data_IF_482292887135
#
_entry.id   IF_482292887135
#
_cell.length_a   1.000
_cell.length_b   1.000
_cell.length_c   1.000
_cell.angle_alpha   90.00
_cell.angle_beta   90.00
_cell.angle_gamma   90.00
#
_symmetry.space_group_name_H-M   'P 1'
#
loop_
_entity.id
_entity.type
_entity.pdbx_description
1 polymer ?
#
# COMPACT_ATOMS: atom_id res chain seq x y z
N UNK A 1 -29.40 27.85 12.22
CA UNK A 1 -28.14 28.47 11.70
C UNK A 1 -27.24 28.28 13.55
N UNK A 2 -28.22 29.68 13.64
CA UNK A 2 -27.78 29.83 15.59
C UNK A 2 -27.04 29.00 16.40
N UNK A 3 -27.89 28.13 16.40
CA UNK A 3 -27.46 26.68 17.48
C UNK A 3 -26.24 26.16 17.42
N UNK A 4 -25.68 26.05 16.09
CA UNK A 4 -24.83 25.65 15.48
C UNK A 4 -23.08 26.64 15.77
N UNK A 5 -23.82 27.49 15.52
CA UNK A 5 -22.66 28.80 15.56
C UNK A 5 -22.31 28.84 17.08
N UNK A 6 -23.52 28.90 18.32
CA UNK A 6 -23.16 28.70 19.59
C UNK A 6 -22.39 27.95 20.20
N UNK A 7 -22.89 26.70 19.25
CA UNK A 7 -22.21 25.07 20.13
C UNK A 7 -20.42 25.39 19.34
N UNK A 8 -19.92 25.82 18.28
CA UNK A 8 -18.85 25.99 17.80
C UNK A 8 -18.25 27.02 18.86
N UNK A 9 -18.91 28.58 19.51
CA UNK A 9 -18.44 29.31 20.18
C UNK A 9 -17.54 28.74 21.81
N UNK A 10 -18.47 27.97 22.13
CA UNK A 10 -17.94 26.99 23.28
C UNK A 10 -16.94 25.91 23.24
N UNK A 11 -16.64 25.29 22.40
CA UNK A 11 -16.23 24.51 21.79
C UNK A 11 -14.77 24.42 21.45
N UNK A 12 -14.45 25.88 20.89
CA UNK A 12 -13.47 25.85 20.04
C UNK A 12 -12.18 26.59 21.23
N UNK A 13 -12.45 27.14 22.29
CA UNK A 13 -11.92 27.44 22.92
C UNK A 13 -11.20 26.00 24.04
N UNK A 14 -11.86 25.35 23.98
CA UNK A 14 -11.59 23.90 24.58
C UNK A 14 -10.69 22.92 23.86
N UNK A 15 -11.09 23.02 22.87
CA UNK A 15 -10.35 22.80 21.36
C UNK A 15 -8.56 23.04 21.48
N UNK A 16 -8.60 24.30 21.29
CA UNK A 16 -7.34 25.30 20.92
C UNK A 16 -6.32 25.27 22.61
N UNK A 17 -7.07 24.98 23.66
CA UNK A 17 -6.37 24.84 24.86
C UNK A 17 -6.01 23.04 25.17
N UNK A 18 -6.78 22.14 24.52
CA UNK A 18 -6.21 21.20 24.29
C UNK A 18 -5.00 20.66 23.53
N UNK A 19 -4.99 21.22 22.39
CA UNK A 19 -4.05 21.67 21.20
C UNK A 19 -2.57 21.68 21.65
N UNK A 20 -2.84 22.83 22.42
CA UNK A 20 -1.55 23.35 22.97
C UNK A 20 -1.12 22.05 23.78
N UNK A 21 -1.95 21.57 24.69
CA UNK A 21 -1.13 20.72 26.00
C UNK A 21 -0.51 19.53 25.06
N UNK A 22 -1.01 19.39 24.10
CA UNK A 22 -0.66 18.07 23.42
C UNK A 22 0.73 18.16 22.74
N UNK A 23 0.70 19.88 22.24
CA UNK A 23 1.97 20.06 21.36
C UNK A 23 3.10 20.47 22.66
N UNK A 24 2.90 20.69 23.60
CA UNK A 24 4.23 20.83 24.94
C UNK A 24 4.10 18.94 25.31
N UNK A 25 3.37 18.02 24.83
CA UNK A 25 3.55 16.90 25.67
C UNK A 25 4.46 15.99 24.72
N UNK A 26 5.49 15.80 24.06
CA UNK A 26 6.30 14.87 23.17
C UNK A 26 7.46 14.08 23.79
N UNK A 27 6.84 13.69 25.21
CA UNK A 27 7.81 12.73 25.91
C UNK A 27 6.84 12.60 27.44
N UNK A 28 5.73 11.49 26.65
CA UNK A 28 4.84 10.80 27.82
C UNK A 28 4.57 9.52 27.88
N UNK A 29 4.62 8.47 28.72
CA UNK A 29 4.31 6.97 28.69
C UNK A 29 3.08 6.67 28.73
N UNK A 30 2.30 5.47 28.50
CA UNK A 30 0.91 4.99 27.94
C UNK A 30 0.17 5.17 29.19
N UNK A 31 0.73 5.56 30.48
CA UNK A 31 0.15 6.00 31.38
C UNK A 31 -0.32 7.20 32.12
N UNK A 32 0.33 7.77 31.60
CA UNK A 32 0.03 9.20 32.24
C UNK A 32 -1.10 10.09 31.75
N UNK A 33 -1.44 10.62 33.42
CA UNK A 33 -2.89 11.39 33.17
C UNK A 33 -2.68 12.88 33.16
N UNK A 34 -3.45 13.15 32.30
CA UNK A 34 -3.53 14.95 31.68
C UNK A 34 -5.16 15.32 32.33
N UNK A 35 -4.27 15.61 33.63
CA UNK A 35 -5.20 16.45 34.27
C UNK A 35 -5.62 18.38 33.60
N UNK A 36 -6.53 18.58 33.45
CA UNK A 36 -6.99 20.16 33.42
C UNK A 36 -7.81 20.64 33.72
N UNK A 37 -7.46 21.27 34.83
CA UNK A 37 -8.86 22.07 35.41
C UNK A 37 -9.63 23.11 34.29
N UNK A 38 -11.00 22.75 34.76
CA UNK A 38 -11.88 24.02 33.50
C UNK A 38 -12.48 24.45 34.85
N UNK A 39 -12.61 26.08 34.67
CA UNK A 39 -13.22 27.06 35.48
C UNK A 39 -15.28 26.69 34.64
N UNK A 40 -15.88 26.58 35.53
CA UNK A 40 -17.49 26.55 35.30
C UNK A 40 -17.77 27.24 34.20
N UNK A 41 -18.77 26.88 33.11
CA UNK A 41 -18.76 27.35 31.87
C UNK A 41 -20.97 26.94 32.20
N UNK A 42 -21.26 28.34 32.55
CA UNK A 42 -23.17 28.39 32.60
C UNK A 42 -23.48 28.66 31.31
N UNK A 43 -24.09 27.39 30.90
CA UNK A 43 -24.71 27.62 29.30
C UNK A 43 -26.37 26.92 29.54
N UNK A 44 -27.28 28.30 29.41
CA UNK A 44 -29.01 27.77 29.89
C UNK A 44 -29.50 27.53 28.39
N UNK A 45 -29.83 26.28 28.35
CA UNK A 45 -30.67 26.26 26.93
C UNK A 45 -31.87 25.38 27.64
N UNK A 46 -32.95 25.67 27.52
CA UNK A 46 -34.15 24.91 27.90
C UNK A 46 -34.38 23.83 26.81
N UNK A 47 -34.92 22.97 27.59
CA UNK A 47 -35.22 21.66 26.96
C UNK A 47 -34.14 20.30 26.65
N UNK A 48 -32.82 20.70 27.53
CA UNK A 48 -32.01 19.35 27.07
C UNK A 48 -31.43 19.40 28.44
N UNK A 49 -32.02 17.94 28.93
CA UNK A 49 -31.49 17.19 30.45
C UNK A 49 -29.95 18.44 30.91
N UNK A 50 -29.79 19.18 31.60
CA UNK A 50 -29.07 20.02 32.51
C UNK A 50 -27.91 19.06 32.75
N UNK A 51 -26.32 19.06 32.14
CA UNK A 51 -25.69 18.66 32.88
C UNK A 51 -24.76 19.45 33.42
N UNK A 52 -25.94 19.80 35.45
CA UNK A 52 -25.65 20.35 36.05
C UNK A 52 -23.83 20.31 36.98
N UNK A 53 -22.92 21.42 36.31
CA UNK A 53 -21.76 20.93 36.82
C UNK A 53 -21.27 22.18 37.92
N UNK A 54 -22.67 22.00 39.12
CA UNK A 54 -22.59 23.11 39.87
C UNK A 54 -21.84 22.07 41.19
N UNK A 55 -21.59 21.08 41.07
CA UNK A 55 -20.84 20.44 41.86
C UNK A 55 -19.18 20.13 41.69
N UNK A 56 -18.34 20.44 42.50
CA UNK A 56 -17.24 20.06 41.91
C UNK A 56 -16.43 18.39 42.06
N UNK A 57 -17.04 18.12 40.41
CA UNK A 57 -17.28 16.65 40.43
C UNK A 57 -16.31 16.68 39.37
N UNK A 58 -15.30 15.89 39.47
CA UNK A 58 -14.18 15.35 38.33
C UNK A 58 -14.94 15.00 37.01
N UNK A 59 -14.74 15.60 35.83
CA UNK A 59 -15.02 14.78 34.73
C UNK A 59 -14.00 13.71 33.94
N UNK A 60 -14.20 12.64 34.29
CA UNK A 60 -12.88 11.84 33.07
C UNK A 60 -13.29 12.35 31.87
N UNK A 61 -12.67 12.62 31.24
CA UNK A 61 -12.91 12.53 29.24
C UNK A 61 -11.79 11.86 28.72
N UNK A 62 -12.28 10.35 28.34
CA UNK A 62 -11.27 9.38 28.09
C UNK A 62 -11.18 10.14 26.39
N UNK A 63 -10.32 10.91 25.85
CA UNK A 63 -10.28 11.57 24.98
C UNK A 63 -9.50 9.90 23.97
N UNK A 64 -9.24 8.88 23.04
CA UNK A 64 -8.80 8.31 22.39
C UNK A 64 -7.52 9.21 21.35
N UNK A 65 -6.44 8.98 22.18
CA UNK A 65 -5.33 9.49 21.44
C UNK A 65 -4.99 8.62 20.24
N UNK A 66 -5.26 9.11 19.17
CA UNK A 66 -5.03 8.00 17.70
C UNK A 66 -3.81 8.56 17.51
N UNK A 67 -2.24 8.24 18.27
CA UNK A 67 -1.35 7.71 17.75
C UNK A 67 -1.50 7.11 16.66
N UNK A 68 -1.26 7.86 15.46
CA UNK A 68 -0.99 6.80 14.35
C UNK A 68 0.15 5.99 14.51
N UNK A 69 0.25 4.67 13.70
CA UNK A 69 1.81 3.77 13.93
C UNK A 69 2.72 4.25 13.30
N UNK A 70 3.84 4.34 13.67
CA UNK A 70 4.99 4.88 13.13
C UNK A 70 4.91 4.21 11.80
N UNK A 71 5.25 5.12 10.87
CA UNK A 71 5.30 5.15 9.26
C UNK A 71 5.72 3.56 8.81
N UNK A 72 5.21 2.84 8.27
CA UNK A 72 6.24 1.50 8.19
C UNK A 72 6.89 1.65 6.65
N UNK A 73 7.78 1.80 6.47
CA UNK A 73 8.23 1.53 5.55
C UNK A 73 8.06 0.34 4.21
N UNK A 74 7.65 -0.79 4.61
CA UNK A 74 7.80 -1.90 3.70
C UNK A 74 6.10 -1.54 3.05
N UNK A 75 5.15 -0.91 3.63
CA UNK A 75 3.60 -0.64 3.48
C UNK A 75 3.39 -0.03 2.80
N UNK A 76 2.98 0.05 1.67
CA UNK A 76 2.12 0.16 0.22
C UNK A 76 0.71 0.01 -0.29
N UNK A 77 0.45 0.89 -1.15
CA UNK A 77 -0.72 0.70 -1.77
C UNK A 77 -0.41 0.68 -3.76
N UNK A 78 -1.38 -0.50 -4.20
CA UNK A 78 -1.94 -0.02 -5.78
C UNK A 78 -2.67 0.61 -5.85
N UNK A 79 -2.16 1.94 -6.49
CA UNK A 79 -3.33 3.33 -6.40
C UNK A 79 -3.85 3.06 -7.97
N UNK A 80 -5.17 2.56 -7.80
CA UNK A 80 -5.71 2.06 -9.10
C UNK A 80 -6.66 3.37 -9.43
N UNK A 81 -6.89 4.35 -8.74
CA UNK A 81 -7.62 5.54 -8.73
C UNK A 81 -7.48 6.74 -8.29
N UNK A 82 -7.44 7.59 -8.83
CA UNK A 82 -6.95 8.82 -8.45
C UNK A 82 -8.23 9.73 -7.55
N UNK A 83 -7.79 10.70 -6.55
CA UNK A 83 -5.77 11.27 -6.34
C UNK A 83 -5.49 10.23 -5.17
N UNK A 84 -4.07 9.70 -6.04
CA UNK A 84 -3.20 8.19 -5.52
C UNK A 84 -2.69 8.61 -4.43
N UNK A 85 -2.07 10.45 -4.38
CA UNK A 85 -0.89 10.41 -3.29
C UNK A 85 -1.67 11.11 -2.08
N UNK A 86 -2.77 11.67 -2.01
CA UNK A 86 -3.75 11.78 -0.75
C UNK A 86 -4.14 10.67 0.21
N UNK A 87 -4.38 9.48 -0.72
CA UNK A 87 -4.66 7.95 -0.06
C UNK A 87 -3.22 7.88 0.96
N UNK A 88 -1.89 8.07 0.76
CA UNK A 88 -0.59 7.86 1.41
C UNK A 88 -1.03 8.43 3.12
N UNK A 89 -1.17 9.34 3.22
CA UNK A 89 -1.67 9.49 4.41
C UNK A 89 -2.80 8.62 4.64
N UNK A 90 -3.93 8.97 4.24
CA UNK A 90 -4.75 8.41 5.01
C UNK A 90 -4.86 6.90 5.00
N UNK A 91 -4.12 5.91 4.50
CA UNK A 91 -3.70 4.63 4.89
C UNK A 91 -2.27 4.65 5.58
N UNK A 92 -1.69 5.59 6.25
CA UNK A 92 -0.34 5.27 6.70
C UNK A 92 0.58 4.75 5.63
N UNK A 93 0.86 4.97 4.74
CA UNK A 93 1.62 4.13 3.69
C UNK A 93 2.68 5.23 3.52
N UNK A 94 3.94 3.99 3.08
CA UNK A 94 5.27 5.15 2.61
C UNK A 94 5.63 5.20 0.77
N UNK A 95 4.71 4.59 0.38
CA UNK A 95 4.86 4.48 -1.02
C UNK A 95 3.93 4.20 -1.84
N UNK A 96 3.89 4.23 -3.03
CA UNK A 96 2.70 3.69 -3.82
C UNK A 96 3.18 3.40 -5.02
N UNK A 97 2.73 2.81 -6.38
CA UNK A 97 2.61 2.86 -7.48
C UNK A 97 1.09 2.34 -8.32
N UNK A 98 1.49 2.87 -9.68
CA UNK A 98 0.07 2.89 -10.45
C UNK A 98 -0.27 2.24 -11.76
N UNK A 99 0.75 1.33 -11.68
CA UNK A 99 1.10 0.38 -13.05
C UNK A 99 1.47 1.20 -14.08
N UNK A 100 1.89 2.40 -13.95
CA UNK A 100 2.61 3.41 -15.39
C UNK A 100 4.17 4.00 -15.01
N UNK A 101 4.32 4.45 -15.85
CA UNK A 101 5.54 5.17 -15.91
C UNK A 101 5.56 6.82 -14.88
N UNK A 102 4.42 6.89 -14.48
CA UNK A 102 4.31 8.60 -14.09
C UNK A 102 3.52 8.77 -13.30
N UNK A 103 3.60 9.33 -12.30
CA UNK A 103 2.64 9.14 -10.50
C UNK A 103 2.17 9.82 -11.28
N UNK A 104 0.70 9.94 -10.42
CA UNK A 104 -0.40 10.95 -10.47
C UNK A 104 -0.07 12.46 -10.53
N UNK A 105 -0.41 13.60 -11.43
CA UNK A 105 0.20 14.55 -11.74
C UNK A 105 -0.53 15.46 -10.97
N UNK A 106 -1.61 15.33 -9.78
CA UNK A 106 -2.00 16.03 -9.22
C UNK A 106 -1.33 15.78 -7.77
N UNK A 107 -0.37 15.36 -7.71
CA UNK A 107 0.62 15.06 -6.78
C UNK A 107 1.24 16.36 -6.37
N UNK A 108 1.86 16.63 -5.16
CA UNK A 108 2.86 17.55 -4.48
C UNK A 108 4.22 16.77 -4.85
N UNK A 109 5.16 17.60 -5.21
CA UNK A 109 6.14 17.15 -5.15
C UNK A 109 7.05 16.33 -4.36
N UNK A 110 7.05 16.35 -3.14
CA UNK A 110 7.16 15.59 -1.98
C UNK A 110 6.27 13.96 -2.00
N UNK A 111 5.16 14.20 -2.70
CA UNK A 111 4.38 12.97 -2.74
C UNK A 111 5.19 11.94 -3.77
N UNK A 112 5.00 12.72 -4.73
CA UNK A 112 5.60 12.17 -6.34
C UNK A 112 7.31 11.34 -5.85
N UNK A 113 7.36 11.91 -4.72
CA UNK A 113 8.68 10.84 -4.33
C UNK A 113 8.80 9.36 -3.65
N UNK A 114 7.28 9.54 -3.20
CA UNK A 114 7.17 8.01 -2.74
C UNK A 114 6.14 7.12 -3.93
N UNK A 115 6.51 7.62 -4.64
CA UNK A 115 6.09 6.62 -5.97
C UNK A 115 7.21 5.92 -6.90
N UNK A 116 6.69 4.78 -6.73
CA UNK A 116 7.37 4.15 -7.92
C UNK A 116 7.06 3.69 -9.21
N UNK A 117 7.57 4.05 -10.14
CA UNK A 117 7.19 3.86 -11.62
C UNK A 117 7.47 2.20 -12.39
N UNK A 118 6.78 1.91 -12.96
CA UNK A 118 7.11 0.66 -13.74
C UNK A 118 7.00 0.49 -14.94
N UNK A 119 7.74 -0.51 -15.58
CA UNK A 119 7.46 -0.87 -17.14
C UNK A 119 6.52 -2.21 -16.91
N UNK A 120 5.21 -1.61 -17.55
CA UNK A 120 3.97 -2.85 -17.80
C UNK A 120 4.15 -3.98 -18.19
N UNK A 121 4.61 -3.77 -19.43
CA UNK A 121 4.41 -4.86 -20.76
C UNK A 121 5.44 -4.55 -22.18
N UNK A 122 5.60 -5.31 -22.96
CA UNK A 122 6.55 -5.16 -23.94
C UNK A 122 6.04 -2.95 -24.72
N UNK A 123 4.72 -2.91 -24.77
CA UNK A 123 4.33 -1.87 -24.83
C UNK A 123 4.80 -0.21 -24.15
N UNK A 124 4.91 -0.52 -23.06
CA UNK A 124 5.80 0.31 -22.04
C UNK A 124 7.20 0.50 -21.82
N UNK A 125 7.55 -0.23 -22.83
CA UNK A 125 9.11 0.22 -22.99
C UNK A 125 9.43 1.59 -23.96
N UNK A 126 8.19 1.76 -24.70
CA UNK A 126 8.14 3.03 -25.58
C UNK A 126 8.12 4.20 -24.58
N UNK A 127 8.27 3.98 -23.50
CA UNK A 127 8.38 5.14 -22.66
C UNK A 127 9.41 4.66 -21.20
N UNK A 128 10.31 3.65 -21.67
CA UNK A 128 11.56 3.65 -20.60
C UNK A 128 12.26 5.09 -20.01
N UNK A 129 12.62 5.75 -21.11
CA UNK A 129 13.24 7.03 -20.37
C UNK A 129 12.47 7.92 -19.49
N UNK A 130 10.86 7.92 -19.44
CA UNK A 130 10.30 8.90 -18.95
C UNK A 130 9.95 7.40 -17.21
N UNK A 131 9.99 6.17 -17.29
CA UNK A 131 10.17 5.84 -16.26
C UNK A 131 11.29 5.85 -15.32
N UNK A 132 12.61 5.66 -15.97
CA UNK A 132 14.10 5.95 -15.65
C UNK A 132 14.02 7.50 -14.76
N UNK A 133 13.48 8.25 -15.54
CA UNK A 133 13.53 9.77 -14.78
C UNK A 133 12.44 9.98 -13.66
N UNK A 134 11.34 9.19 -13.82
CA UNK A 134 11.08 9.17 -12.52
C UNK A 134 11.27 8.42 -11.46
N UNK A 135 12.09 7.10 -11.52
CA UNK A 135 12.52 6.28 -10.95
C UNK A 135 13.69 6.85 -9.83
N UNK A 136 14.27 8.01 -10.84
CA UNK A 136 15.44 8.90 -9.70
C UNK A 136 14.70 8.99 -8.56
N UNK A 137 13.67 10.07 -8.16
CA UNK A 137 13.09 10.37 -7.48
C UNK A 137 12.76 9.15 -6.14
N UNK A 138 12.11 8.19 -6.66
CA UNK A 138 12.32 7.09 -5.36
C UNK A 138 13.71 5.62 -5.64
N UNK A 139 14.35 5.73 -6.29
CA UNK A 139 15.34 5.27 -6.48
C UNK A 139 14.90 3.65 -7.08
N UNK A 140 14.03 3.41 -7.52
CA UNK A 140 13.10 1.83 -7.97
C UNK A 140 12.90 2.53 -8.90
N UNK A 141 12.79 1.72 -9.91
CA UNK A 141 12.02 0.94 -11.35
C UNK A 141 11.38 -0.38 -10.91
N UNK A 142 10.12 -0.76 -11.19
CA UNK A 142 9.72 -2.30 -11.11
C UNK A 142 9.07 -2.13 -12.69
N UNK A 143 9.54 -3.73 -12.56
CA UNK A 143 9.59 -4.69 -13.81
C UNK A 143 8.28 -4.72 -14.27
N UNK A 144 7.93 -5.75 -15.38
CA UNK A 144 6.85 -6.26 -16.18
C UNK A 144 5.73 -6.61 -14.93
N UNK A 145 4.53 -6.15 -15.28
CA UNK A 145 3.38 -7.25 -14.89
C UNK A 145 2.52 -8.03 -15.58
N UNK A 146 2.83 -8.88 -14.09
CA UNK A 146 2.02 -10.41 -14.57
C UNK A 146 2.22 -10.97 -15.80
N UNK A 147 3.46 -10.86 -16.26
CA UNK A 147 4.54 -11.43 -17.89
C UNK A 147 3.36 -12.41 -18.44
N UNK A 148 3.08 -13.68 -17.32
CA UNK A 148 2.54 -14.94 -17.82
C UNK A 148 1.20 -15.10 -18.03
N UNK A 149 0.63 -14.04 -17.94
CA UNK A 149 -1.25 -13.78 -18.25
C UNK A 149 -1.37 -13.06 -19.80
N UNK A 150 -2.17 -12.83 -20.62
CA UNK A 150 -2.08 -12.94 -21.79
C UNK A 150 -2.86 -11.51 -21.88
N UNK A 151 -4.10 -11.68 -21.05
CA UNK A 151 -4.53 -9.97 -20.57
C UNK A 151 -4.08 -9.21 -19.66
N UNK A 152 -2.93 -9.71 -19.49
CA UNK A 152 -1.76 -8.56 -18.73
C UNK A 152 -0.54 -8.19 -19.40
N UNK A 153 0.20 -8.47 -18.65
CA UNK A 153 1.87 -8.09 -19.40
C UNK A 153 2.03 -8.75 -20.77
N UNK A 154 1.60 -10.46 -20.81
CA UNK A 154 1.92 -11.25 -22.03
C UNK A 154 2.98 -10.77 -22.51
N UNK A 155 4.11 -11.16 -21.75
CA UNK A 155 5.67 -11.18 -22.53
C UNK A 155 6.14 -12.82 -22.21
N UNK A 156 6.29 -13.54 -23.62
CA UNK A 156 7.60 -14.70 -23.18
C UNK A 156 8.56 -14.49 -22.52
N UNK A 157 9.02 -16.02 -21.78
CA UNK A 157 10.16 -15.93 -21.06
C UNK A 157 11.63 -15.12 -21.78
N UNK A 158 11.73 -15.18 -23.07
CA UNK A 158 12.58 -14.71 -23.94
C UNK A 158 12.62 -13.80 -24.68
N UNK A 159 11.41 -12.95 -24.79
CA UNK A 159 11.15 -11.02 -24.77
C UNK A 159 11.25 -10.76 -23.79
N UNK A 160 10.90 -11.46 -22.46
CA UNK A 160 10.99 -10.75 -21.30
C UNK A 160 12.91 -10.32 -20.81
N UNK A 161 13.66 -11.56 -21.21
CA UNK A 161 15.37 -11.36 -21.66
C UNK A 161 15.61 -10.57 -21.94
N UNK A 162 15.11 -10.20 -23.23
CA UNK A 162 15.85 -9.10 -24.09
C UNK A 162 15.29 -7.87 -23.56
N UNK A 163 14.21 -7.74 -23.53
CA UNK A 163 13.90 -6.51 -22.75
C UNK A 163 14.37 -6.12 -21.26
N UNK A 164 14.63 -7.24 -20.76
CA UNK A 164 15.07 -6.46 -19.58
C UNK A 164 16.67 -6.42 -19.42
N UNK A 165 17.26 -6.67 -20.23
CA UNK A 165 18.80 -5.99 -20.85
C UNK A 165 18.90 -4.78 -21.09
N UNK A 166 17.33 -3.94 -21.62
CA UNK A 166 17.19 -2.94 -22.30
C UNK A 166 17.13 -1.91 -20.73
N UNK A 167 16.11 -2.69 -19.92
CA UNK A 167 16.32 -1.80 -18.57
C UNK A 167 17.01 -1.83 -17.77
N UNK A 168 18.11 -2.82 -17.35
CA UNK A 168 19.19 -2.92 -17.12
C UNK A 168 20.82 -1.52 -17.35
N UNK A 169 20.51 -1.73 -18.64
CA UNK A 169 21.52 -0.89 -19.90
C UNK A 169 21.10 0.42 -19.23
N UNK A 170 19.68 1.20 -18.84
CA UNK A 170 19.02 1.97 -18.91
C UNK A 170 19.29 2.66 -16.99
N UNK A 171 18.85 1.95 -16.36
CA UNK A 171 19.07 2.03 -15.22
C UNK A 171 19.87 1.77 -14.15
N UNK A 172 21.02 0.63 -14.15
CA UNK A 172 21.78 0.72 -13.46
C UNK A 172 22.99 2.04 -13.38
N UNK A 173 23.40 2.05 -14.98
CA UNK A 173 24.41 3.43 -14.46
C UNK A 173 23.84 4.61 -14.12
N UNK A 174 22.82 4.87 -13.68
CA UNK A 174 21.48 6.15 -13.11
C UNK A 174 21.32 5.51 -11.67
N UNK A 175 22.34 4.62 -11.00
CA UNK A 175 21.92 3.70 -9.78
C UNK A 175 20.50 3.72 -9.75
N UNK A 176 19.78 3.17 -10.68
CA UNK A 176 18.15 2.98 -10.02
C UNK A 176 18.34 1.56 -9.74
N UNK A 177 17.41 1.13 -8.87
CA UNK A 177 17.33 -0.30 -8.28
C UNK A 177 15.94 -0.87 -9.07
N UNK A 178 15.98 -2.10 -9.22
CA UNK A 178 14.93 -2.85 -10.51
C UNK A 178 14.45 -3.70 -9.57
N UNK A 179 13.29 -3.91 -9.38
CA UNK A 179 12.23 -4.93 -9.03
C UNK A 179 11.98 -5.75 -10.47
N UNK A 180 12.20 -6.82 -10.05
CA UNK A 180 12.02 -7.99 -11.16
C UNK A 180 10.30 -8.08 -11.98
N UNK A 181 10.08 -8.34 -12.75
CA UNK A 181 8.83 -8.75 -13.33
C UNK A 181 8.55 -9.42 -12.17
N UNK A 182 6.82 -9.68 -12.19
CA UNK A 182 6.12 -9.87 -11.43
C UNK A 182 5.09 -10.69 -11.65
N UNK A 183 5.16 -12.09 -11.58
CA UNK A 183 4.02 -13.26 -12.04
C UNK A 183 2.84 -13.49 -11.11
N UNK A 184 1.79 -13.21 -11.89
CA UNK A 184 0.82 -13.93 -11.13
C UNK A 184 0.55 -15.63 -10.13
N UNK A 185 0.05 -15.34 -9.31
CA UNK A 185 0.13 -16.87 -8.34
C UNK A 185 -0.08 -18.22 -9.13
N UNK A 186 0.07 -18.37 -10.61
CA UNK A 186 -0.99 -19.59 -11.13
C UNK A 186 0.33 -20.44 -11.49
N UNK A 187 -0.14 -21.55 -10.97
CA UNK A 187 1.00 -23.07 -11.16
C UNK A 187 0.62 -23.01 -12.97
N UNK A 188 1.93 -23.51 -13.23
CA UNK A 188 2.40 -23.69 -14.72
C UNK A 188 0.85 -24.74 -15.39
N UNK A 189 0.83 -24.87 -16.21
CA UNK A 189 -0.89 -25.21 -17.19
C UNK A 189 -2.09 -24.53 -16.50
N UNK A 190 -2.29 -23.58 -15.75
CA UNK A 190 -3.39 -22.91 -15.40
C UNK A 190 -3.78 -22.11 -15.79
N UNK A 191 -5.14 -21.94 -15.96
CA UNK A 191 -5.66 -20.45 -16.66
C UNK A 191 -5.62 -20.08 -18.20
N UNK A 192 -4.81 -21.30 -19.28
CA UNK A 192 -4.31 -20.89 -20.07
C UNK A 192 -3.09 -20.95 -20.63
N UNK A 193 -2.28 -21.03 -19.66
CA UNK A 193 -0.38 -20.93 -20.16
C UNK A 193 0.56 -21.57 -19.36
N UNK A 194 1.41 -21.67 -20.32
CA UNK A 194 2.50 -22.61 -19.88
C UNK A 194 3.27 -22.47 -18.79
N UNK A 195 3.56 -21.30 -18.21
CA UNK A 195 5.21 -21.04 -17.49
C UNK A 195 4.27 -20.73 -15.90
N UNK A 196 3.08 -20.20 -15.18
CA UNK A 196 2.43 -19.33 -14.21
C UNK A 196 3.48 -18.93 -13.65
N UNK A 197 3.78 -18.87 -12.50
CA UNK A 197 4.75 -18.23 -11.62
C UNK A 197 5.99 -18.61 -11.94
N UNK A 198 6.40 -20.00 -12.17
CA UNK A 198 7.46 -20.37 -12.74
C UNK A 198 8.10 -18.79 -13.75
N UNK A 199 7.68 -17.89 -14.76
CA UNK A 199 7.58 -17.60 -15.89
C UNK A 199 9.04 -16.75 -15.27
N UNK A 200 9.49 -16.16 -14.09
CA UNK A 200 10.90 -15.70 -13.86
C UNK A 200 11.97 -16.34 -13.69
N UNK A 201 11.69 -17.72 -13.55
CA UNK A 201 12.95 -18.58 -13.70
C UNK A 201 13.49 -18.75 -15.39
N UNK A 202 12.36 -19.03 -15.68
CA UNK A 202 12.35 -19.28 -17.39
C UNK A 202 13.38 -18.09 -18.02
N UNK A 203 12.86 -16.82 -17.32
CA UNK A 203 13.68 -15.40 -18.01
C UNK A 203 14.47 -15.55 -17.53
N UNK A 204 15.07 -16.03 -15.99
CA UNK A 204 16.78 -16.16 -16.00
C UNK A 204 16.72 -17.36 -16.32
N UNK A 205 16.93 -18.34 -17.26
CA UNK A 205 17.36 -19.28 -18.00
C UNK A 205 17.32 -18.75 -19.36
N UNK A 206 16.66 -18.04 -19.67
CA UNK A 206 16.31 -17.06 -21.38
C UNK A 206 17.79 -16.11 -21.34
N UNK A 207 17.69 -15.20 -20.65
CA UNK A 207 18.36 -14.14 -19.77
C UNK A 207 20.00 -14.85 -20.25
N UNK A 208 20.31 -15.98 -19.48
CA UNK A 208 21.74 -16.29 -19.17
C UNK A 208 22.08 -16.97 -20.32
N UNK A 209 21.39 -17.42 -21.14
CA UNK A 209 21.65 -18.52 -22.84
C UNK A 209 21.76 -17.23 -23.09
N UNK A 210 21.08 -15.98 -23.52
CA UNK A 210 21.46 -14.76 -24.56
C UNK A 210 22.53 -13.82 -24.22
N UNK A 211 22.72 -14.01 -22.84
CA UNK A 211 24.26 -13.11 -22.10
C UNK A 211 24.74 -13.00 -21.35
N UNK A 212 25.08 -15.08 -21.06
CA UNK A 212 26.20 -15.51 -20.63
C UNK A 212 25.68 -15.31 -18.67
N UNK A 213 25.07 -14.31 -18.44
CA UNK A 213 25.10 -14.43 -16.88
C UNK A 213 23.60 -14.08 -16.10
N UNK A 214 23.35 -13.84 -15.15
CA UNK A 214 22.22 -13.79 -14.71
C UNK A 214 21.52 -12.21 -15.01
N UNK A 215 20.03 -11.97 -15.12
CA UNK A 215 19.51 -11.01 -14.91
C UNK A 215 19.92 -10.17 -13.36
N UNK A 216 19.87 -8.96 -13.03
CA UNK A 216 20.34 -8.02 -12.26
C UNK A 216 18.68 -8.13 -11.52
N UNK A 217 18.59 -8.49 -10.67
CA UNK A 217 17.55 -7.97 -9.57
C UNK A 217 17.66 -7.26 -7.56
N UNK A 218 17.41 -5.92 -7.75
CA UNK A 218 17.50 -5.89 -6.37
C UNK A 218 16.76 -6.17 -5.35
N UNK A 219 15.18 -6.68 -6.08
CA UNK A 219 14.41 -7.02 -5.74
C UNK A 219 13.56 -8.13 -6.38
N UNK A 220 12.70 -8.92 -6.05
CA UNK A 220 12.22 -10.07 -6.57
C UNK A 220 10.84 -9.57 -6.15
N UNK A 221 9.65 -9.31 -7.25
CA UNK A 221 8.53 -8.67 -7.36
C UNK A 221 7.51 -10.33 -7.52
N UNK A 222 6.61 -10.11 -6.88
CA UNK A 222 5.47 -11.01 -7.05
C UNK A 222 3.78 -10.51 -6.36
N UNK A 223 2.73 -11.55 -7.28
CA UNK A 223 1.13 -10.93 -7.15
C UNK A 223 0.93 -12.00 -6.75
N UNK A 224 0.08 -11.95 -5.55
CA UNK A 224 -0.96 -13.45 -5.27
C UNK A 224 -2.50 -12.17 -4.50
N UNK A 225 -3.07 -12.85 -4.62
CA UNK A 225 -4.57 -12.66 -4.98
C UNK A 225 -5.31 -14.18 -3.94
N UNK A 226 -5.39 -14.39 -2.28
CA UNK A 226 -6.13 -15.56 -1.77
C UNK A 226 -6.61 -15.00 -0.23
N UNK A 227 -7.58 -15.93 -0.05
CA UNK A 227 -8.86 -15.60 1.29
C UNK A 227 -8.42 -15.96 2.26
N UNK A 228 -6.87 -16.61 2.43
CA UNK A 228 -6.36 -17.17 3.61
C UNK A 228 -4.82 -16.57 3.08
N UNK A 229 -4.43 -15.90 4.78
CA UNK A 229 -3.46 -15.56 5.16
C UNK A 229 -2.33 -16.95 4.95
N UNK A 230 -2.37 -18.11 5.55
CA UNK A 230 -1.62 -19.49 5.33
C UNK A 230 -1.38 -19.58 4.10
N UNK A 231 -2.17 -19.15 3.10
CA UNK A 231 -1.62 -19.49 1.40
C UNK A 231 -1.09 -18.59 1.05
N UNK A 232 -1.11 -16.92 1.32
CA UNK A 232 -0.51 -15.83 0.95
C UNK A 232 1.28 -16.87 1.43
N UNK A 233 2.05 -16.85 2.80
CA UNK A 233 2.75 -17.08 3.71
C UNK A 233 3.47 -18.17 2.74
N UNK A 234 2.81 -19.39 2.38
CA UNK A 234 3.09 -20.87 2.04
C UNK A 234 3.69 -20.30 0.52
N UNK A 235 2.51 -19.48 -0.50
CA UNK A 235 3.40 -19.13 -1.34
C UNK A 235 4.92 -18.40 -1.68
N UNK A 236 4.72 -17.17 -0.85
CA UNK A 236 5.69 -16.29 -0.69
C UNK A 236 7.17 -17.57 -0.17
N UNK A 237 6.84 -18.06 1.05
CA UNK A 237 8.21 -19.00 0.99
C UNK A 237 8.54 -20.15 0.14
N UNK A 238 7.77 -20.78 -0.74
CA UNK A 238 8.04 -21.44 -1.66
C UNK A 238 8.78 -20.51 -2.88
N UNK A 239 8.49 -19.39 -2.76
CA UNK A 239 9.01 -18.75 -3.85
C UNK A 239 10.71 -18.11 -3.27
N UNK A 240 10.29 -18.12 -2.19
CA UNK A 240 12.27 -17.99 -1.07
C UNK A 240 13.03 -18.77 -1.36
N UNK A 241 12.44 -19.79 -1.05
CA UNK A 241 13.15 -21.08 -1.53
C UNK A 241 13.86 -21.02 -2.50
N UNK A 242 13.23 -21.12 -3.80
CA UNK A 242 13.30 -21.26 -5.43
C UNK A 242 14.15 -20.24 -5.96
N UNK A 243 14.19 -18.88 -5.09
CA UNK A 243 15.29 -17.51 -5.23
C UNK A 243 16.58 -18.18 -4.46
N UNK A 244 16.34 -18.42 -3.41
CA UNK A 244 17.71 -18.92 -2.46
C UNK A 244 18.50 -20.23 -3.72
N UNK A 245 18.06 -21.01 -4.23
CA UNK A 245 18.26 -22.13 -4.69
C UNK A 245 18.97 -21.62 -6.15
N UNK A 246 18.68 -20.36 -6.43
CA UNK A 246 19.18 -20.03 -7.72
C UNK A 246 19.93 -18.57 -7.78
N UNK A 247 20.63 -18.45 -6.24
CA UNK A 247 21.88 -17.77 -5.63
C UNK A 247 20.58 -16.24 -5.48
N UNK A 248 19.83 -15.85 -5.64
CA UNK A 248 19.17 -14.24 -5.59
C UNK A 248 18.71 -14.22 -4.10
N UNK A 249 19.24 -13.87 -3.33
CA UNK A 249 19.03 -13.53 -1.29
C UNK A 249 19.13 -11.99 -1.78
N UNK A 250 17.85 -11.93 -1.97
CA UNK A 250 17.47 -10.20 -2.48
C UNK A 250 15.75 -10.24 -2.00
N UNK A 251 15.52 -9.14 -1.38
CA UNK A 251 14.55 -8.87 -0.94
C UNK A 251 13.30 -9.11 -1.79
N UNK A 252 12.02 -9.34 -1.38
CA UNK A 252 10.66 -9.95 -2.14
C UNK A 252 10.08 -8.14 -1.69
N UNK A 253 9.41 -8.00 -3.16
CA UNK A 253 8.44 -6.73 -3.13
C UNK A 253 7.09 -7.82 -3.70
N UNK A 254 6.23 -7.47 -2.52
CA UNK A 254 4.03 -7.94 -3.54
C UNK A 254 3.75 -6.95 -3.58
N UNK A 255 4.04 -7.03 -4.76
CA UNK A 255 3.21 -6.03 -5.70
C UNK A 255 2.14 -5.76 -5.53
N UNK A 256 1.22 -6.88 -5.68
CA UNK A 256 -0.20 -7.14 -5.41
C UNK A 256 -0.50 -8.34 -4.56
N UNK A 257 -1.34 -7.63 -2.84
CA UNK A 257 -2.27 -8.71 -2.95
C UNK A 257 -3.47 -8.60 -2.40
N UNK A 258 -4.13 -9.25 -2.23
CA UNK A 258 -5.94 -9.14 -1.62
C UNK A 258 -6.33 -9.94 -1.33
N UNK A 259 -7.54 -10.41 -0.71
CA UNK A 259 -8.48 -11.10 -0.53
C UNK A 259 -9.12 -11.75 -1.63
N UNK A 260 -10.40 -12.15 -1.44
CA UNK A 260 -11.12 -12.27 -2.87
C UNK A 260 -12.11 -11.74 -2.85
N UNK A 261 -11.94 -10.72 -3.41
CA UNK A 261 -13.10 -9.34 -3.59
C UNK A 261 -14.57 -9.67 -3.36
N UNK A 262 -15.01 -10.52 -3.84
CA UNK A 262 -15.91 -11.44 -3.76
C UNK A 262 -16.78 -11.97 -3.02
N UNK A 263 -15.53 -12.02 -1.63
CA UNK A 263 -15.90 -12.33 -0.26
C UNK A 263 -16.47 -11.22 0.03
N UNK A 264 -16.84 -11.81 2.11
CA UNK A 264 -17.31 -10.69 2.81
C UNK A 264 -16.46 -9.77 3.44
N UNK A 265 -16.48 -8.67 3.78
CA UNK A 265 -15.38 -7.23 4.03
C UNK A 265 -14.68 -8.06 5.03
N UNK A 266 -15.30 -9.04 5.96
CA UNK A 266 -14.81 -9.41 7.45
C UNK A 266 -13.82 -10.34 6.99
N UNK A 267 -14.27 -11.58 6.14
CA UNK A 267 -12.96 -12.51 5.50
C UNK A 267 -11.83 -11.62 4.35
N UNK A 268 -11.84 -10.53 3.96
CA UNK A 268 -11.34 -9.73 3.41
C UNK A 268 -10.36 -9.25 4.41
N UNK A 269 -11.30 -9.04 5.69
CA UNK A 269 -10.39 -7.55 6.81
C UNK A 269 -9.32 -8.69 7.54
N UNK A 270 -9.98 -10.34 7.67
CA UNK A 270 -9.01 -11.65 8.41
C UNK A 270 -7.99 -12.17 7.88
N UNK A 271 -8.38 -11.27 6.38
CA UNK A 271 -7.04 -11.67 5.72
C UNK A 271 -5.96 -10.93 5.80
N UNK A 272 -6.33 -9.41 5.94
CA UNK A 272 -5.52 -8.45 6.09
C UNK A 272 -4.84 -8.86 7.16
N UNK A 273 -5.32 -8.68 8.54
CA UNK A 273 -4.74 -8.81 9.63
C UNK A 273 -4.19 -9.88 10.49
N UNK A 274 -4.55 -11.24 9.43
CA UNK A 274 -3.22 -12.35 9.62
C UNK A 274 -2.25 -12.36 8.86
N UNK A 275 -2.10 -11.40 7.44
CA UNK A 275 -0.94 -11.37 6.76
C UNK A 275 0.12 -9.85 6.82
N UNK A 276 -0.86 -8.63 7.24
CA UNK A 276 0.37 -7.31 7.37
C UNK A 276 1.35 -7.97 8.64
N UNK A 277 1.06 -8.24 9.71
CA UNK A 277 1.93 -8.26 10.85
C UNK A 277 3.29 -9.18 10.27
N UNK A 278 2.74 -10.68 9.54
CA UNK A 278 3.81 -11.52 9.42
C UNK A 278 5.02 -10.69 8.04
N UNK A 279 3.99 -10.26 7.25
CA UNK A 279 5.06 -9.07 5.88
C UNK A 279 5.27 -7.92 6.96
N UNK A 280 5.43 -7.59 7.98
CA UNK A 280 5.91 -6.46 8.54
C UNK A 280 7.17 -7.26 9.35
N UNK A 281 6.80 -8.59 10.27
CA UNK A 281 8.43 -8.88 10.65
C UNK A 281 9.36 -10.14 10.03
N UNK A 282 9.03 -10.31 8.84
CA UNK A 282 9.95 -11.11 8.03
C UNK A 282 10.83 -10.23 6.89
N UNK A 283 11.84 -10.52 7.48
CA UNK A 283 13.26 -9.69 7.25
C UNK A 283 13.48 -9.69 5.89
N UNK A 284 13.66 -10.69 5.05
CA UNK A 284 13.47 -10.48 3.36
C UNK A 284 11.96 -10.10 2.84
N UNK A 285 10.68 -9.88 3.44
CA UNK A 285 10.23 -8.55 2.59
C UNK A 285 10.66 -7.60 2.71
N UNK A 286 10.64 -6.74 1.87
CA UNK A 286 10.94 -5.71 1.51
C UNK A 286 10.06 -4.36 1.92
N UNK A 287 9.53 -4.82 0.73
CA UNK A 287 8.24 -4.06 0.49
C UNK A 287 6.53 -4.92 0.53
N UNK A 288 5.59 -4.88 0.64
CA UNK A 288 3.91 -4.71 0.02
C UNK A 288 3.35 -3.54 -0.10
N UNK A 289 2.09 -4.32 -1.05
CA UNK A 289 1.28 -2.96 -1.36
C UNK A 289 -0.19 -3.52 -1.56
N UNK A 290 -1.51 -3.36 -0.58
CA UNK A 290 -2.53 -4.03 -0.61
C UNK A 290 -3.06 -3.27 -2.10
N UNK A 291 -3.82 -4.43 -2.72
CA UNK A 291 -4.28 -4.61 -4.26
C UNK A 291 -6.15 -3.58 -3.29
N UNK A 292 -6.97 -2.75 -3.65
CA UNK A 292 -6.03 -1.25 -4.02
C UNK A 292 -6.88 -0.25 -2.96
N UNK A 293 -6.02 1.05 -3.34
CA UNK A 293 -6.69 2.25 -3.08
C UNK A 293 -8.42 2.38 -3.25
N UNK A 294 -8.43 2.39 -4.19
CA UNK A 294 -9.83 2.65 -4.76
C UNK A 294 -10.23 1.38 -6.06
N UNK A 295 -11.81 0.86 -6.00
CA UNK A 295 -11.89 -0.02 -6.86
C UNK A 295 -13.45 0.82 -7.66
N UNK A 296 -12.75 1.43 -8.48
CA UNK A 296 -14.48 2.52 -9.06
C UNK A 296 -15.34 1.72 -9.65
N UNK A 297 -14.82 0.67 -10.43
CA UNK A 297 -15.88 -0.03 -11.74
C UNK A 297 -16.09 -2.03 -10.73
N UNK A 298 -17.19 -2.27 -11.75
CA UNK A 298 -16.61 -4.06 -11.46
C UNK A 298 -16.02 -3.96 -12.15
N UNK A 299 -14.87 -4.76 -11.99
CA UNK A 299 -14.18 -5.86 -12.97
C UNK A 299 -14.73 -6.49 -14.09
N UNK A 300 -13.74 -6.89 -15.33
CA UNK A 300 -14.06 -7.49 -16.36
C UNK A 300 -15.41 -8.57 -15.75
N UNK A 301 -15.09 -9.22 -14.78
CA UNK A 301 -15.39 -10.32 -14.05
C UNK A 301 -16.83 -10.40 -13.47
N UNK A 302 -17.71 -9.04 -13.53
CA UNK A 302 -19.12 -8.99 -13.02
C UNK A 302 -18.96 -8.97 -12.00
N UNK A 303 -17.67 -9.10 -11.18
CA UNK A 303 -17.83 -8.71 -9.39
C UNK A 303 -17.43 -7.39 -9.09
N UNK A 304 -18.52 -7.35 -7.69
CA UNK A 304 -18.35 -5.98 -6.88
C UNK A 304 -17.29 -6.12 -6.21
N UNK A 305 -16.01 -5.77 -6.55
CA UNK A 305 -14.81 -5.48 -6.25
C UNK A 305 -14.48 -4.21 -5.46
N UNK A 306 -15.69 -3.26 -4.76
CA UNK A 306 -15.32 -2.23 -4.06
C UNK A 306 -14.93 -2.95 -2.88
N UNK A 307 -15.27 -3.78 -2.28
CA UNK A 307 -15.00 -4.38 -1.04
C UNK A 307 -14.03 -4.59 -0.62
N UNK A 308 -12.61 -4.81 -1.59
CA UNK A 308 -11.19 -4.60 -1.42
C UNK A 308 -10.59 -3.02 -1.39
N UNK A 309 -11.19 -2.06 -1.79
CA UNK A 309 -10.75 -0.87 -1.70
C UNK A 309 -10.77 -0.48 0.12
N UNK A 310 -9.65 0.05 -0.06
CA UNK A 310 -9.18 1.22 1.37
C UNK A 310 -9.97 2.39 1.09
N UNK A 311 -10.40 2.99 0.12
CA UNK A 311 -10.94 4.25 0.19
C UNK A 311 -12.21 4.15 -0.37
N UNK A 312 -13.21 5.14 -0.08
CA UNK A 312 -14.73 4.80 -0.76
C UNK A 312 -14.05 6.14 -1.81
N UNK A 313 -14.32 5.41 -3.36
CA UNK A 313 -14.23 6.69 -4.46
C UNK A 313 -15.29 7.66 -4.60
N UNK A 314 -16.22 7.62 -3.98
CA UNK A 314 -17.04 8.82 -3.77
C UNK A 314 -16.72 9.42 -2.79
N UNK A 315 -16.68 9.13 -1.83
CA UNK A 315 -16.92 10.43 -0.52
C UNK A 315 -15.39 10.76 -0.34
N UNK A 316 -14.10 9.24 -0.72
CA UNK A 316 -12.82 9.93 -0.43
C UNK A 316 -12.39 9.07 1.21
N UNK A 317 -13.30 8.80 2.15
CA UNK A 317 -13.32 8.56 2.79
C UNK A 317 -12.65 6.89 3.30
N UNK A 318 -12.13 6.79 4.59
CA UNK A 318 -11.58 5.34 4.39
C UNK A 318 -12.90 4.50 4.75
N UNK A 319 -12.55 3.20 3.85
CA UNK A 319 -13.33 2.01 4.35
C UNK A 319 -13.25 1.44 5.86
N UNK A 320 -14.11 0.41 6.13
CA UNK A 320 -13.40 -0.55 7.30
C UNK A 320 -11.98 -1.20 7.30
N UNK A 321 -12.01 -1.80 6.05
CA UNK A 321 -10.77 -2.24 5.54
C UNK A 321 -9.63 -1.67 5.11
N UNK A 322 -9.74 -0.06 4.90
CA UNK A 322 -8.93 1.03 4.76
C UNK A 322 -8.71 1.41 6.33
N UNK A 323 -9.77 1.38 7.49
CA UNK A 323 -8.86 1.58 8.67
C UNK A 323 -8.08 0.42 9.52
N UNK A 324 -8.45 -0.50 8.79
CA UNK A 324 -7.46 -1.37 9.04
C UNK A 324 -6.37 -2.09 8.64
N UNK A 325 -5.54 -1.12 7.49
CA UNK A 325 -4.71 -1.31 7.00
C UNK A 325 -4.06 -0.22 7.28
N UNK A 326 -4.39 0.78 7.53
CA UNK A 326 -3.95 2.49 8.60
C UNK A 326 -2.97 1.59 9.77
N UNK A 327 -3.51 1.00 10.86
CA UNK A 327 -3.04 0.19 12.23
C UNK A 327 -1.99 -0.68 11.71
N UNK A 328 -1.09 -1.08 10.37
CA UNK A 328 -0.19 -1.84 10.57
C UNK A 328 0.97 -0.77 10.15
#
# INVERSE_FOLDING_TARGET
MEKIKRLAAAIIPLLITLLLGVALAQVIHPQSRLEIPLEPIMANAEGVETLDLSTTTVYSVYLPVMVNPPLNPKKGFGAKAQPACNDLVKVNASWYFNWTSWPDSTCSPDQKEKFVPRIYNADGMAFLSVAIDNAQASGWLIGFSEPNLPWQGNITPKQGATLWRQIENAALPKGIKLVSPSPNQWNPGQHGYPYGHQWTWYMVNEYKALYGTNPHFDALGWNIYKSKASDIKAFLNARRGEALDRGYNVPFWLLEYGGDCGSSVDQIRSTMENTNPWLDSTPWIGRYAWFANRITTLDSDGVDNKKCSLVNSSTGDLTPLGYTYRGY
#
